data_IF_090339882100
#
_entry.id   IF_090339882100
#
_cell.length_a   1.000
_cell.length_b   1.000
_cell.length_c   1.000
_cell.angle_alpha   90.00
_cell.angle_beta   90.00
_cell.angle_gamma   90.00
#
_symmetry.space_group_name_H-M   'P 1'
#
loop_
_entity.id
_entity.type
_entity.pdbx_description
1 polymer ?
#
# COMPACT_ATOMS: atom_id res chain seq x y z
N UNK A 1 34.94 18.63 0.93
CA UNK A 1 35.53 19.44 -0.26
C UNK A 1 34.49 20.49 -1.39
N UNK A 2 33.59 19.70 -1.31
CA UNK A 2 32.49 19.72 -2.39
C UNK A 2 31.35 21.13 -1.70
N UNK A 3 31.30 21.28 -0.93
CA UNK A 3 30.25 21.86 -0.10
C UNK A 3 31.01 23.19 0.23
N UNK A 4 32.22 23.68 0.00
CA UNK A 4 32.57 24.78 0.11
C UNK A 4 32.93 25.81 -1.33
N UNK A 5 32.85 24.68 -2.64
CA UNK A 5 32.83 25.58 -3.93
C UNK A 5 31.15 26.29 -3.81
N UNK A 6 30.08 25.94 -3.50
CA UNK A 6 29.54 26.44 -3.91
C UNK A 6 28.26 26.64 -2.80
N UNK A 7 28.67 28.17 -2.23
CA UNK A 7 28.11 28.78 -0.71
C UNK A 7 26.52 28.50 -1.13
N UNK A 8 25.66 27.67 -1.67
CA UNK A 8 24.61 27.71 -1.97
C UNK A 8 24.15 27.37 -0.04
N UNK A 9 24.27 28.46 0.81
CA UNK A 9 23.53 28.90 2.34
C UNK A 9 21.48 28.27 1.80
N UNK A 10 21.73 27.58 0.41
CA UNK A 10 20.35 27.05 0.21
C UNK A 10 19.82 25.90 0.46
N UNK A 11 18.94 26.22 0.93
CA UNK A 11 17.99 24.94 1.38
C UNK A 11 18.11 23.67 0.53
N UNK A 12 18.65 22.91 1.12
CA UNK A 12 18.33 21.48 0.08
C UNK A 12 17.06 20.96 0.01
N UNK A 13 16.40 21.83 0.66
CA UNK A 13 15.18 21.14 0.26
C UNK A 13 14.55 21.68 -1.06
N UNK A 14 14.63 23.35 -1.11
CA UNK A 14 14.46 23.90 -2.80
C UNK A 14 15.20 23.20 -3.53
N UNK A 15 16.83 23.23 -3.72
CA UNK A 15 17.21 22.37 -4.75
C UNK A 15 16.92 20.86 -4.96
N UNK A 16 16.03 20.45 -3.81
CA UNK A 16 15.02 18.96 -3.86
C UNK A 16 13.94 19.36 -4.90
N UNK A 17 13.24 20.28 -4.80
CA UNK A 17 11.75 20.62 -5.08
C UNK A 17 12.11 20.90 -6.29
N UNK A 18 13.15 22.13 -6.78
CA UNK A 18 13.57 22.49 -7.69
C UNK A 18 13.99 21.38 -8.74
N UNK A 19 14.63 20.50 -8.63
CA UNK A 19 14.84 19.23 -8.98
C UNK A 19 13.74 18.51 -9.39
N UNK A 20 12.78 18.34 -9.01
CA UNK A 20 11.83 17.37 -8.90
C UNK A 20 11.04 18.05 -10.06
N UNK A 21 10.35 19.63 -10.00
CA UNK A 21 9.91 20.22 -11.27
C UNK A 21 10.95 19.72 -12.66
N UNK A 22 11.70 20.06 -12.41
CA UNK A 22 12.91 19.77 -13.48
C UNK A 22 12.68 18.42 -14.15
N UNK A 23 12.97 17.32 -13.30
CA UNK A 23 12.76 16.25 -13.62
C UNK A 23 11.42 15.51 -14.18
N UNK A 24 10.39 16.17 -13.53
CA UNK A 24 8.68 16.36 -14.08
C UNK A 24 8.85 16.68 -15.51
N UNK A 25 9.47 17.90 -15.77
CA UNK A 25 9.47 18.57 -17.37
C UNK A 25 9.71 18.05 -18.45
N UNK A 26 11.03 17.32 -17.91
CA UNK A 26 12.00 16.25 -18.55
C UNK A 26 10.92 14.91 -18.81
N UNK A 27 10.59 14.57 -17.80
CA UNK A 27 9.89 12.97 -18.22
C UNK A 27 8.89 13.36 -18.96
N UNK A 28 8.07 14.48 -19.02
CA UNK A 28 7.09 14.67 -19.97
C UNK A 28 7.48 14.90 -21.37
N UNK A 29 8.96 15.70 -21.88
CA UNK A 29 9.19 15.78 -23.04
C UNK A 29 10.19 14.79 -23.40
N UNK A 30 10.70 13.91 -22.82
CA UNK A 30 11.03 12.91 -23.22
C UNK A 30 10.62 11.38 -22.22
N UNK A 31 10.09 10.88 -22.80
CA UNK A 31 8.87 9.84 -22.64
C UNK A 31 9.72 8.74 -21.83
N UNK A 32 10.85 8.79 -21.24
CA UNK A 32 11.24 7.84 -20.55
C UNK A 32 10.82 7.24 -19.70
N UNK A 33 10.65 5.81 -19.05
CA UNK A 33 10.32 5.43 -17.65
C UNK A 33 11.17 5.88 -16.47
N UNK A 34 12.71 5.38 -16.68
CA UNK A 34 13.84 5.98 -16.03
C UNK A 34 13.57 7.22 -15.18
N UNK A 35 13.35 8.32 -16.60
CA UNK A 35 13.12 9.86 -15.77
C UNK A 35 12.36 9.98 -14.96
N UNK A 36 11.09 9.52 -15.31
CA UNK A 36 9.63 9.33 -14.21
C UNK A 36 9.73 9.02 -13.21
N UNK A 37 11.06 7.42 -12.81
CA UNK A 37 11.37 6.82 -11.44
C UNK A 37 12.04 7.61 -10.62
N UNK A 38 13.48 8.71 -11.31
CA UNK A 38 13.98 9.26 -10.63
C UNK A 38 12.88 10.30 -10.16
N UNK A 39 11.53 10.77 -11.26
CA UNK A 39 11.42 11.95 -10.51
C UNK A 39 10.48 11.40 -9.05
N UNK A 40 9.76 10.43 -9.22
CA UNK A 40 8.95 9.89 -8.17
C UNK A 40 9.56 9.85 -6.72
N UNK A 41 10.98 8.86 -7.04
CA UNK A 41 11.93 8.90 -6.08
C UNK A 41 12.63 10.31 -4.95
N UNK A 42 12.42 11.58 -6.12
CA UNK A 42 12.83 12.73 -5.95
C UNK A 42 11.40 13.30 -5.10
N UNK A 43 10.26 13.06 -5.77
CA UNK A 43 9.19 13.51 -4.99
C UNK A 43 9.25 13.06 -3.28
N UNK A 44 9.34 11.65 -3.40
CA UNK A 44 9.25 11.39 -1.84
C UNK A 44 10.63 11.35 -1.40
N UNK A 45 11.34 11.57 -1.54
CA UNK A 45 12.76 12.67 -0.80
C UNK A 45 12.18 13.64 -0.27
N UNK A 46 11.77 15.03 -1.26
CA UNK A 46 11.33 16.18 -0.96
C UNK A 46 10.30 16.02 0.28
N UNK A 47 9.36 15.05 0.28
CA UNK A 47 8.33 15.00 1.61
C UNK A 47 9.50 14.47 2.98
N UNK A 48 10.48 13.93 2.56
CA UNK A 48 11.12 13.36 3.85
C UNK A 48 12.24 14.24 4.47
N UNK A 49 12.51 15.29 3.64
CA UNK A 49 13.23 16.60 4.18
C UNK A 49 12.31 17.64 4.12
N UNK A 50 10.63 17.62 3.86
CA UNK A 50 10.04 18.47 4.62
C UNK A 50 9.71 18.94 5.98
N UNK A 51 9.37 17.97 6.55
CA UNK A 51 9.22 18.16 8.02
C UNK A 51 9.83 18.44 8.92
N UNK A 52 11.26 19.08 8.23
CA UNK A 52 12.12 20.09 8.69
C UNK A 52 11.88 21.37 8.64
N UNK A 53 10.87 21.88 7.48
CA UNK A 53 10.69 23.08 7.15
C UNK A 53 9.00 23.59 7.06
N UNK A 54 8.26 22.66 7.64
CA UNK A 54 6.76 23.00 7.44
C UNK A 54 5.93 23.15 6.06
N UNK A 55 6.64 22.74 5.13
CA UNK A 55 6.16 22.09 4.07
C UNK A 55 4.59 21.23 4.05
N UNK A 56 4.01 21.70 3.14
CA UNK A 56 2.61 20.68 3.41
C UNK A 56 2.78 19.90 2.98
N UNK A 57 2.25 18.46 3.32
CA UNK A 57 2.17 17.32 2.94
C UNK A 57 1.82 16.70 1.66
N UNK A 58 0.43 17.46 1.38
CA UNK A 58 -0.09 17.62 0.39
C UNK A 58 0.63 17.67 -0.99
N UNK A 59 1.99 17.85 -0.79
CA UNK A 59 2.78 18.90 -1.87
C UNK A 59 3.58 17.53 -2.52
N UNK A 60 3.59 16.38 -1.58
CA UNK A 60 4.23 15.24 -2.01
C UNK A 60 3.29 14.26 -3.00
N UNK A 61 1.97 14.30 -2.25
CA UNK A 61 1.00 13.37 -3.24
C UNK A 61 0.67 14.14 -4.44
N UNK A 62 0.29 15.84 -4.51
CA UNK A 62 0.39 16.26 -5.75
C UNK A 62 1.44 15.81 -6.73
N UNK A 63 3.06 15.64 -6.46
CA UNK A 63 4.07 15.62 -6.96
C UNK A 63 3.62 14.05 -7.52
N UNK A 64 3.38 13.04 -6.45
CA UNK A 64 3.05 11.83 -7.41
C UNK A 64 2.00 11.27 -8.14
N UNK A 65 0.64 12.19 -7.87
CA UNK A 65 -0.57 12.04 -9.13
C UNK A 65 0.28 13.01 -10.33
N UNK A 66 0.95 14.12 -10.15
CA UNK A 66 1.54 14.32 -11.41
C UNK A 66 2.70 13.74 -12.33
N UNK A 67 3.17 12.49 -11.63
CA UNK A 67 3.34 11.34 -12.63
C UNK A 67 2.62 10.44 -13.13
N UNK A 68 1.43 9.81 -13.20
CA UNK A 68 0.38 9.80 -14.26
C UNK A 68 0.05 9.81 -15.25
N UNK A 69 0.24 11.38 -15.65
CA UNK A 69 0.40 11.36 -17.24
C UNK A 69 1.32 10.76 -17.92
N UNK A 70 2.74 10.54 -17.62
CA UNK A 70 3.61 9.56 -18.38
C UNK A 70 3.09 8.48 -18.30
N UNK A 71 2.41 7.54 -17.19
CA UNK A 71 1.82 6.30 -17.21
C UNK A 71 1.19 6.09 -18.28
N UNK A 72 0.17 7.16 -18.27
CA UNK A 72 -0.91 6.79 -19.66
C UNK A 72 -0.32 6.81 -21.13
N UNK A 73 1.08 8.40 -21.00
CA UNK A 73 1.53 7.81 -22.49
C UNK A 73 2.12 6.80 -23.08
N UNK A 74 3.07 6.44 -22.04
CA UNK A 74 3.77 4.94 -21.75
C UNK A 74 2.81 3.51 -22.19
N UNK A 75 1.02 3.79 -21.66
CA UNK A 75 0.83 2.88 -21.83
C UNK A 75 0.08 2.96 -23.43
N UNK A 76 -0.21 4.04 -24.29
CA UNK A 76 -0.39 4.60 -25.30
C UNK A 76 0.76 4.15 -26.14
N UNK A 77 2.22 4.28 -25.85
CA UNK A 77 3.35 3.96 -27.14
C UNK A 77 3.22 2.51 -27.09
N UNK A 78 2.40 1.44 -25.92
CA UNK A 78 2.73 0.01 -25.94
C UNK A 78 3.80 -0.29 -25.14
N UNK A 79 4.80 0.26 -24.69
CA UNK A 79 5.55 -0.02 -23.79
C UNK A 79 5.84 -0.86 -22.96
N UNK A 80 5.09 -2.30 -22.51
CA UNK A 80 4.56 -2.83 -21.68
C UNK A 80 5.81 -3.02 -20.53
N UNK A 81 6.83 -3.20 -20.70
CA UNK A 81 8.00 -3.94 -19.57
C UNK A 81 8.69 -2.75 -18.82
N UNK A 82 8.57 -1.30 -19.68
CA UNK A 82 8.23 0.22 -19.21
C UNK A 82 7.13 0.54 -18.63
N UNK A 83 6.03 0.27 -18.77
CA UNK A 83 4.87 0.36 -18.04
C UNK A 83 4.68 -0.14 -16.84
N UNK A 84 5.39 -1.82 -16.74
CA UNK A 84 5.15 -2.50 -15.65
C UNK A 84 6.07 -1.83 -14.48
N UNK A 85 7.42 -1.91 -14.95
CA UNK A 85 8.31 -1.26 -14.12
C UNK A 85 7.71 -0.04 -13.68
N UNK A 86 7.84 0.58 -14.12
CA UNK A 86 6.87 2.21 -14.00
C UNK A 86 5.63 2.54 -12.94
N UNK A 87 4.84 1.37 -13.23
CA UNK A 87 3.57 0.38 -12.23
C UNK A 87 3.94 0.82 -10.90
N UNK A 88 5.06 -0.55 -11.00
CA UNK A 88 5.36 -1.28 -9.78
C UNK A 88 6.42 0.20 -8.66
N UNK A 89 7.50 0.61 -9.39
CA UNK A 89 7.74 1.70 -8.67
C UNK A 89 6.70 2.98 -8.27
N UNK A 90 5.84 3.50 -8.53
CA UNK A 90 4.94 4.08 -8.02
C UNK A 90 3.84 3.88 -7.31
N UNK A 91 3.80 2.57 -7.10
CA UNK A 91 2.55 1.63 -6.15
C UNK A 91 3.94 1.76 -4.42
N UNK A 92 5.08 1.50 -5.01
CA UNK A 92 6.27 1.49 -3.79
C UNK A 92 6.63 2.79 -3.18
N UNK A 93 6.28 3.91 -4.02
CA UNK A 93 6.71 5.24 -3.68
C UNK A 93 5.22 5.61 -3.15
N UNK A 94 4.09 5.51 -3.49
CA UNK A 94 3.04 5.40 -2.56
C UNK A 94 2.82 4.89 -1.32
N UNK A 95 3.08 3.84 -1.17
CA UNK A 95 3.48 2.82 0.20
C UNK A 95 4.53 3.98 0.72
N UNK A 96 5.41 4.35 0.91
CA UNK A 96 6.61 4.85 1.38
C UNK A 96 6.00 6.25 1.86
N UNK A 97 5.19 6.76 1.30
CA UNK A 97 4.06 7.92 1.38
C UNK A 97 3.52 7.49 2.15
N UNK A 98 2.68 6.58 1.66
CA UNK A 98 1.62 6.25 3.41
C UNK A 98 2.01 6.30 4.66
N UNK A 99 3.18 5.42 4.67
CA UNK A 99 4.33 5.37 5.65
C UNK A 99 4.59 6.13 6.41
N UNK A 100 4.95 7.01 6.28
CA UNK A 100 5.94 8.57 6.25
C UNK A 100 5.14 9.55 6.63
N UNK A 101 3.86 9.48 6.03
CA UNK A 101 2.40 10.00 6.31
C UNK A 101 1.74 10.24 7.49
N UNK A 102 1.29 8.77 7.63
CA UNK A 102 0.92 8.12 9.07
C UNK A 102 1.64 8.18 10.11
N UNK A 103 1.43 9.18 11.33
CA UNK A 103 1.80 9.26 12.45
C UNK A 103 1.80 8.21 13.57
N UNK A 104 0.68 7.31 13.07
CA UNK A 104 0.23 5.96 14.32
C UNK A 104 0.16 4.88 13.11
N UNK A 105 0.74 3.60 13.77
CA UNK A 105 0.90 2.30 13.23
C UNK A 105 -0.45 2.26 12.61
N UNK A 106 -1.49 2.25 13.54
CA UNK A 106 -2.90 2.02 13.00
C UNK A 106 -3.21 2.70 11.53
N UNK A 107 -2.94 3.93 11.55
CA UNK A 107 -3.56 4.49 10.10
C UNK A 107 -2.77 4.04 9.21
N UNK A 108 -1.32 4.17 9.80
CA UNK A 108 -0.50 3.40 8.76
C UNK A 108 -1.09 1.93 8.10
N UNK A 109 -1.52 0.98 8.69
CA UNK A 109 -2.16 -0.40 8.08
C UNK A 109 -3.41 -0.27 7.60
N UNK A 110 -4.00 0.68 8.03
CA UNK A 110 -5.50 0.88 7.54
C UNK A 110 -5.40 1.56 5.97
N UNK A 111 -4.16 2.63 6.05
CA UNK A 111 -4.20 3.21 4.08
C UNK A 111 -3.41 2.20 3.73
N UNK A 112 -2.64 1.31 4.17
CA UNK A 112 -1.72 0.49 3.63
C UNK A 112 -3.25 -0.76 2.97
N UNK A 113 -3.95 -0.87 4.00
CA UNK A 113 -5.00 -2.07 3.63
C UNK A 113 -5.75 -1.47 2.35
N UNK A 114 -6.11 -0.12 2.54
CA UNK A 114 -6.93 0.25 1.18
C UNK A 114 -5.72 0.52 -0.09
N UNK A 115 -4.68 0.69 -0.19
CA UNK A 115 -3.52 1.00 -1.21
C UNK A 115 -3.46 -0.48 -2.21
N UNK A 116 -3.56 -1.24 -1.21
CA UNK A 116 -2.96 -2.76 -1.34
C UNK A 116 -4.73 -3.12 -2.17
N UNK A 117 -5.41 -3.44 -1.42
CA UNK A 117 -6.79 -3.91 -1.73
C UNK A 117 -7.00 -3.07 -3.73
N UNK A 118 -7.24 -1.91 -3.20
CA UNK A 118 -6.90 -1.03 -4.51
C UNK A 118 -6.40 -1.38 -6.10
N UNK A 119 -5.04 -1.85 -5.96
CA UNK A 119 -3.93 -1.97 -6.61
C UNK A 119 -4.34 -3.44 -6.85
N UNK A 120 -4.83 -4.09 -6.31
CA UNK A 120 -4.92 -5.91 -6.24
C UNK A 120 -6.38 -5.76 -7.59
N UNK A 121 -7.68 -5.01 -7.00
CA UNK A 121 -8.53 -5.18 -7.62
C UNK A 121 -8.26 -4.22 -9.35
N UNK A 122 -7.51 -3.10 -9.02
CA UNK A 122 -7.45 -2.62 -10.22
C UNK A 122 -6.34 -3.62 -11.43
N UNK A 123 -5.49 -4.22 -10.91
CA UNK A 123 -4.29 -5.25 -11.64
C UNK A 123 -5.43 -6.28 -12.66
N UNK A 124 -6.99 -6.38 -11.33
CA UNK A 124 -8.02 -7.75 -11.87
C UNK A 124 -8.46 -7.54 -13.28
N UNK A 125 -8.71 -5.88 -12.61
CA UNK A 125 -9.75 -5.03 -13.66
C UNK A 125 -9.26 -4.75 -15.00
N UNK A 126 -7.83 -4.86 -14.78
CA UNK A 126 -7.15 -4.05 -15.94
C UNK A 126 -6.27 -5.16 -16.83
N UNK A 127 -7.04 -6.42 -17.32
CA UNK A 127 -6.69 -7.84 -17.28
C UNK A 127 -6.39 -7.30 -18.75
N UNK A 128 -6.75 -6.52 -19.80
CA UNK A 128 -6.09 -6.56 -21.00
C UNK A 128 -4.96 -5.67 -21.25
N UNK A 129 -4.26 -5.29 -19.89
CA UNK A 129 -2.95 -4.49 -19.95
C UNK A 129 -1.58 -5.67 -19.84
N UNK A 130 -2.15 -7.03 -19.87
CA UNK A 130 -1.30 -7.90 -20.17
C UNK A 130 -0.34 -8.05 -19.09
N UNK A 131 1.19 -8.35 -18.97
CA UNK A 131 1.66 -8.22 -17.89
C UNK A 131 1.74 -6.69 -16.47
N UNK A 132 1.48 -5.86 -17.32
CA UNK A 132 1.30 -4.77 -16.18
C UNK A 132 0.15 -4.90 -14.86
N UNK A 133 -1.08 -5.52 -15.41
CA UNK A 133 -1.93 -6.31 -14.76
C UNK A 133 -1.85 -7.10 -14.25
N UNK A 134 -0.92 -8.46 -14.34
CA UNK A 134 0.01 -9.42 -13.47
C UNK A 134 0.34 -8.90 -12.35
N UNK A 135 1.47 -7.96 -12.81
CA UNK A 135 2.46 -7.21 -12.04
C UNK A 135 1.39 -6.46 -10.97
N UNK A 136 0.40 -5.94 -11.07
CA UNK A 136 -0.71 -4.79 -10.00
C UNK A 136 -1.28 -6.16 -9.16
N UNK A 137 -1.91 -6.89 -10.08
CA UNK A 137 -1.90 -8.28 -9.34
C UNK A 137 -1.30 -8.64 -7.88
N UNK A 138 0.26 -8.96 -8.53
CA UNK A 138 0.71 -9.73 -7.61
C UNK A 138 1.24 -9.26 -6.44
N UNK A 139 1.82 -7.54 -7.18
CA UNK A 139 1.88 -6.68 -5.72
C UNK A 139 0.80 -6.50 -4.79
N UNK A 140 -0.49 -6.59 -5.14
CA UNK A 140 -1.35 -5.94 -4.49
C UNK A 140 -1.67 -7.09 -3.60
N UNK A 141 -1.93 -8.17 -3.86
CA UNK A 141 -2.33 -9.34 -3.30
C UNK A 141 -0.72 -9.50 -2.33
N UNK A 142 0.38 -9.59 -2.38
CA UNK A 142 1.36 -9.38 -1.35
C UNK A 142 1.69 -7.99 -0.51
N UNK A 143 0.97 -7.23 -0.89
CA UNK A 143 0.64 -5.99 0.33
C UNK A 143 -0.58 -6.47 1.02
N UNK A 144 -1.71 -6.76 0.44
CA UNK A 144 -2.66 -7.30 1.24
C UNK A 144 -2.35 -8.20 2.40
N UNK A 145 -1.72 -9.42 1.94
CA UNK A 145 -1.25 -10.40 3.19
C UNK A 145 -0.33 -9.32 4.00
N UNK A 146 0.62 -9.08 3.56
CA UNK A 146 1.46 -7.78 4.44
C UNK A 146 1.03 -7.46 5.35
N UNK A 147 -0.46 -6.73 4.89
CA UNK A 147 -1.19 -5.51 5.92
C UNK A 147 -1.93 -6.34 6.65
N UNK A 148 -2.56 -7.63 5.92
CA UNK A 148 -3.49 -8.41 7.30
C UNK A 148 -1.88 -9.07 8.29
N UNK A 149 -0.83 -9.38 8.04
CA UNK A 149 0.15 -10.19 8.97
C UNK A 149 0.37 -8.98 10.29
N UNK A 150 0.66 -7.34 9.17
CA UNK A 150 0.84 -6.47 10.19
C UNK A 150 -0.65 -6.29 11.30
N UNK A 151 -1.60 -6.49 10.71
CA UNK A 151 -2.66 -6.32 11.70
C UNK A 151 -3.56 -7.41 12.20
N UNK A 152 -2.31 -8.22 12.52
CA UNK A 152 -2.86 -9.57 13.66
C UNK A 152 -2.12 -9.22 14.79
N UNK A 153 -0.98 -8.13 14.72
CA UNK A 153 -0.71 -7.80 15.75
C UNK A 153 -1.32 -7.11 16.85
N UNK A 154 -1.49 -7.26 18.11
CA UNK A 154 -2.16 -6.18 18.94
C UNK A 154 -1.75 -4.89 19.52
N UNK A 155 -0.50 -4.66 19.06
CA UNK A 155 0.32 -3.21 19.27
C UNK A 155 -0.20 -2.48 18.33
N UNK A 156 -0.95 -2.73 16.97
CA UNK A 156 -1.30 -2.15 15.96
C UNK A 156 -2.91 -1.32 16.78
N UNK A 157 -3.66 -2.12 17.22
CA UNK A 157 -4.85 -1.42 17.66
C UNK A 157 -4.71 -0.37 18.98
N UNK A 158 -3.19 -0.62 19.72
CA UNK A 158 -3.76 0.39 20.63
C UNK A 158 -3.56 1.80 20.25
N UNK A 159 -4.35 2.37 20.74
CA UNK A 159 -4.33 4.24 20.31
C UNK A 159 -4.68 4.77 19.50
N UNK A 160 -6.03 5.09 19.17
CA UNK A 160 -6.81 5.02 18.21
C UNK A 160 -6.94 6.48 18.33
N UNK A 161 -6.42 7.63 17.89
CA UNK A 161 -6.63 8.78 17.78
C UNK A 161 -7.07 9.18 16.97
N UNK A 162 -8.20 10.60 17.31
CA UNK A 162 -9.37 10.74 16.67
C UNK A 162 -8.72 11.89 15.84
N UNK A 163 -8.10 11.98 14.55
CA UNK A 163 -8.01 13.06 14.01
C UNK A 163 -8.87 12.51 12.82
N UNK A 164 -10.02 13.36 12.88
CA UNK A 164 -11.42 13.56 11.35
C UNK A 164 -10.62 13.43 10.42
N UNK A 165 -9.60 14.27 9.95
CA UNK A 165 -9.56 14.39 8.26
C UNK A 165 -8.89 13.07 7.96
N UNK A 166 -8.19 12.41 8.59
CA UNK A 166 -7.79 11.05 7.97
C UNK A 166 -8.95 10.48 8.21
N UNK A 167 -10.32 10.42 9.44
CA UNK A 167 -11.16 9.33 8.73
C UNK A 167 -12.11 9.66 7.83
N UNK A 168 -12.17 11.06 7.57
CA UNK A 168 -13.02 11.46 6.07
C UNK A 168 -12.11 10.90 4.85
N UNK A 169 -10.86 11.43 5.23
CA UNK A 169 -10.42 10.71 4.00
C UNK A 169 -10.28 9.45 3.25
N UNK A 170 -9.72 8.73 4.47
CA UNK A 170 -10.36 6.73 4.28
C UNK A 170 -12.00 6.44 3.88
N UNK A 171 -12.65 7.01 4.69
CA UNK A 171 -14.09 6.80 3.79
C UNK A 171 -14.34 7.09 2.66
N UNK A 172 -13.83 8.15 2.50
CA UNK A 172 -13.69 8.49 1.08
C UNK A 172 -12.68 7.53 -0.55
N UNK A 173 -11.68 6.69 0.40
CA UNK A 173 -10.99 6.18 -0.42
C UNK A 173 -11.76 4.94 -0.64
N UNK A 174 -12.38 4.60 0.79
CA UNK A 174 -13.39 3.10 1.06
C UNK A 174 -14.52 3.33 0.24
N UNK A 175 -14.94 4.41 0.04
CA UNK A 175 -15.98 4.52 -1.00
C UNK A 175 -16.00 3.96 -2.80
N UNK A 176 -14.87 4.43 -3.07
CA UNK A 176 -14.46 4.36 -4.17
C UNK A 176 -14.15 3.01 -3.94
N UNK A 177 -13.32 1.70 -3.12
CA UNK A 177 -13.48 0.54 -2.81
C UNK A 177 -14.62 -0.54 -2.95
N UNK A 178 -15.30 0.21 -2.64
CA UNK A 178 -16.58 -0.42 -2.37
C UNK A 178 -17.20 -0.35 -3.61
N UNK A 179 -17.08 0.62 -4.62
CA UNK A 179 -17.49 1.05 -5.88
C UNK A 179 -16.76 -0.32 -6.80
N UNK A 180 -15.46 -0.63 -6.95
CA UNK A 180 -14.68 -0.95 -7.30
C UNK A 180 -15.43 -2.24 -7.17
N UNK A 181 -15.35 -3.22 -6.05
CA UNK A 181 -16.14 -4.37 -5.16
C UNK A 181 -17.16 -5.03 -6.32
N UNK A 182 -17.83 -3.92 -5.90
CA UNK A 182 -19.30 -4.35 -6.41
C UNK A 182 -19.56 -4.51 -8.06
N UNK A 183 -18.38 -4.02 -8.45
CA UNK A 183 -18.28 -4.16 -10.03
C UNK A 183 -17.40 -5.06 -10.28
N UNK A 184 -16.54 -5.75 -9.52
CA UNK A 184 -15.60 -6.64 -9.50
C UNK A 184 -16.20 -8.22 -9.07
N UNK A 185 -16.78 -8.34 -7.68
CA UNK A 185 -17.93 -9.04 -7.45
C UNK A 185 -18.82 -10.12 -8.52
N UNK A 186 -19.54 -9.44 -9.81
CA UNK A 186 -20.65 -9.61 -10.65
C UNK A 186 -19.92 -10.96 -11.57
N UNK A 187 -18.41 -10.43 -11.92
CA UNK A 187 -17.92 -11.37 -13.48
C UNK A 187 -16.29 -12.00 -13.16
N UNK A 188 -15.49 -11.53 -12.49
CA UNK A 188 -13.89 -11.98 -12.74
C UNK A 188 -13.18 -12.50 -12.09
N UNK A 189 -12.94 -12.03 -10.60
CA UNK A 189 -11.75 -12.62 -10.02
C UNK A 189 -12.06 -12.63 -8.81
N UNK A 190 -12.93 -13.80 -7.98
CA UNK A 190 -13.40 -13.82 -6.86
C UNK A 190 -12.15 -13.74 -5.77
N UNK A 191 -10.65 -14.07 -6.12
CA UNK A 191 -9.77 -13.84 -4.94
C UNK A 191 -9.46 -12.28 -4.62
N UNK A 192 -9.60 -12.13 -5.84
CA UNK A 192 -9.14 -9.90 -5.97
C UNK A 192 -10.54 -9.38 -5.30
N UNK A 193 -11.99 -9.73 -5.85
CA UNK A 193 -12.66 -9.16 -4.64
C UNK A 193 -12.77 -9.87 -2.70
N UNK A 194 -12.42 -10.73 -2.81
CA UNK A 194 -11.93 -11.14 -1.10
C UNK A 194 -11.15 -10.36 -0.83
N UNK A 195 -9.58 -10.38 -1.39
CA UNK A 195 -8.83 -9.25 -1.26
C UNK A 195 -9.46 -7.88 -0.96
N UNK A 196 -10.08 -7.25 -1.85
CA UNK A 196 -10.80 -5.99 -1.94
C UNK A 196 -11.54 -5.64 -0.43
N UNK A 197 -12.18 -6.89 0.18
CA UNK A 197 -12.66 -7.04 1.29
C UNK A 197 -11.73 -6.67 2.34
N UNK A 198 -10.34 -6.59 2.43
CA UNK A 198 -9.33 -6.15 3.27
C UNK A 198 -9.69 -4.78 4.03
N UNK A 199 -10.05 -3.91 3.69
CA UNK A 199 -10.11 -2.63 4.13
C UNK A 199 -11.51 -2.51 5.31
N UNK A 200 -12.39 -3.06 4.69
CA UNK A 200 -13.34 -3.53 5.26
C UNK A 200 -13.30 -3.83 6.61
N UNK A 201 -12.40 -5.02 6.56
CA UNK A 201 -12.05 -5.77 7.38
C UNK A 201 -11.71 -5.27 8.74
N UNK A 202 -10.22 -4.51 8.20
CA UNK A 202 -9.33 -3.01 9.25
C UNK A 202 -10.51 -2.63 9.61
N UNK A 203 -11.71 -1.78 9.56
CA UNK A 203 -12.27 -0.99 9.58
C UNK A 203 -13.23 -1.72 11.47
N UNK A 204 -14.34 -2.88 10.66
CA UNK A 204 -14.23 -4.14 11.51
C UNK A 204 -13.19 -3.88 13.09
N UNK A 205 -12.36 -4.24 12.84
CA UNK A 205 -11.31 -4.53 13.52
C UNK A 205 -11.23 -3.43 14.64
N UNK A 206 -11.01 -1.98 13.51
CA UNK A 206 -10.72 -0.71 14.64
C UNK A 206 -12.07 -0.65 14.90
N UNK A 207 -13.19 -0.83 15.14
CA UNK A 207 -14.10 -0.88 15.61
C UNK A 207 -14.23 -1.18 17.12
N UNK A 208 -13.61 -2.97 16.87
CA UNK A 208 -13.25 -3.38 18.80
C UNK A 208 -12.26 -2.70 18.95
N UNK A 209 -10.91 -2.42 18.74
CA UNK A 209 -10.23 -1.60 18.94
C UNK A 209 -10.88 -0.39 19.79
N UNK A 210 -11.82 0.42 19.40
CA UNK A 210 -12.34 1.44 20.35
C UNK A 210 -12.95 0.93 21.75
N UNK A 211 -13.48 -0.10 21.94
CA UNK A 211 -14.22 -0.72 22.88
C UNK A 211 -13.35 -1.50 23.49
N UNK A 212 -12.26 -2.04 23.07
CA UNK A 212 -11.09 -2.72 23.74
C UNK A 212 -9.69 -1.76 23.91
N UNK A 213 -9.29 -2.02 25.26
CA UNK A 213 -7.53 -1.48 25.42
C UNK A 213 -6.68 -2.29 24.78
N UNK A 214 -6.42 -3.31 24.77
CA UNK A 214 -5.47 -4.43 24.36
C UNK A 214 -5.35 -4.54 23.48
N UNK A 215 -6.41 -4.61 21.96
CA UNK A 215 -6.16 -4.75 20.79
C UNK A 215 -6.22 -5.85 20.55
N UNK A 216 -6.62 -7.05 21.79
CA UNK A 216 -6.46 -8.47 21.12
C UNK A 216 -7.57 -8.81 19.91
N UNK A 217 -8.93 -8.48 20.18
CA UNK A 217 -9.90 -8.69 19.94
C UNK A 217 -10.05 -8.59 18.31
N UNK A 218 -9.31 -7.08 17.87
CA UNK A 218 -8.95 -7.27 16.71
C UNK A 218 -8.15 -7.39 15.80
N UNK A 219 -6.74 -7.87 16.66
CA UNK A 219 -5.46 -9.03 16.16
C UNK A 219 -6.52 -10.56 15.80
N UNK A 220 -6.77 -11.04 16.82
CA UNK A 220 -7.45 -12.47 16.46
C UNK A 220 -8.48 -12.27 15.31
N UNK A 221 -9.50 -11.41 15.03
CA UNK A 221 -10.68 -11.00 13.98
C UNK A 221 -9.65 -10.97 12.59
N UNK A 222 -8.52 -10.10 12.93
CA UNK A 222 -7.67 -9.97 11.50
C UNK A 222 -6.88 -11.36 10.72
N UNK A 223 -6.85 -11.98 12.13
CA UNK A 223 -6.53 -13.48 11.80
C UNK A 223 -6.88 -14.40 11.57
N UNK A 224 -7.85 -14.35 11.61
CA UNK A 224 -8.91 -15.58 11.36
C UNK A 224 -9.12 -15.15 9.42
N UNK A 225 -9.48 -13.59 9.11
CA UNK A 225 -9.72 -13.56 7.82
C UNK A 225 -8.27 -13.53 6.76
N UNK A 226 -6.88 -13.38 7.89
CA UNK A 226 -6.06 -13.57 6.70
C UNK A 226 -5.96 -15.09 6.70
N UNK A 227 -6.19 -16.18 7.62
CA UNK A 227 -6.32 -17.66 7.01
C UNK A 227 -7.34 -17.84 6.36
N UNK A 228 -8.50 -17.58 6.45
CA UNK A 228 -9.59 -17.45 5.45
C UNK A 228 -9.46 -17.19 4.11
N UNK A 229 -8.59 -16.09 3.78
CA UNK A 229 -7.79 -15.76 2.44
C UNK A 229 -6.74 -16.78 2.39
N UNK A 230 -5.76 -17.29 3.11
CA UNK A 230 -4.58 -17.93 2.74
C UNK A 230 -5.68 -19.36 1.90
N UNK A 231 -6.36 -20.10 3.21
CA UNK A 231 -7.51 -20.71 2.14
C UNK A 231 -7.48 -20.92 0.89
N UNK A 232 -8.38 -19.06 0.95
CA UNK A 232 -8.88 -19.71 -0.52
C UNK A 232 -8.17 -19.33 -1.68
N UNK A 233 -6.73 -19.17 -1.23
CA UNK A 233 -5.75 -18.97 -2.75
C UNK A 233 -4.94 -20.29 -2.48
N UNK A 234 -5.04 -20.96 -1.63
CA UNK A 234 -4.64 -22.17 -1.85
C UNK A 234 -5.62 -23.48 -2.87
N UNK A 235 -7.04 -22.83 -2.28
CA UNK A 235 -8.11 -23.34 -3.02
C UNK A 235 -7.73 -23.02 -4.54
N UNK A 236 -8.11 -22.00 -4.60
CA UNK A 236 -7.63 -21.55 -6.13
C UNK A 236 -6.73 -22.05 -6.85
N UNK A 237 -5.25 -22.55 -5.66
CA UNK A 237 -4.25 -23.07 -6.93
C UNK A 237 -4.56 -24.32 -7.08
N UNK A 238 -5.46 -25.27 -6.28
CA UNK A 238 -6.14 -26.10 -6.51
C UNK A 238 -6.86 -26.30 -8.08
N UNK A 239 -7.79 -25.43 -7.61
CA UNK A 239 -8.31 -25.78 -9.22
C UNK A 239 -7.72 -24.91 -10.26
N UNK A 240 -6.77 -24.26 -9.99
CA UNK A 240 -5.84 -23.39 -11.63
C UNK A 240 -4.87 -24.61 -11.47
N UNK A 241 -4.04 -26.43 -10.83
CA UNK A 241 -3.22 -26.61 -11.04
C UNK A 241 -2.04 -25.36 -10.61
N UNK A 242 -2.21 -25.03 -9.88
CA UNK A 242 -0.96 -24.10 -10.12
C UNK A 242 -0.22 -24.19 -8.81
N UNK A 243 0.77 -25.13 -8.71
CA UNK A 243 2.13 -25.27 -7.57
C UNK A 243 2.48 -24.62 -6.55
N UNK A 244 2.43 -23.08 -7.54
CA UNK A 244 3.02 -21.96 -6.35
C UNK A 244 1.91 -21.53 -5.92
N UNK A 245 1.00 -21.12 -6.50
CA UNK A 245 -0.57 -21.32 -5.26
C UNK A 245 -0.50 -21.73 -4.15
N UNK A 246 -0.70 -22.88 -4.57
CA UNK A 246 -0.32 -23.78 -3.16
C UNK A 246 0.63 -23.86 -1.96
N UNK A 247 1.76 -23.39 -2.93
CA UNK A 247 2.57 -23.14 -1.59
C UNK A 247 2.56 -21.80 -0.98
N UNK A 248 2.58 -20.43 -1.79
CA UNK A 248 1.97 -19.49 -1.46
C UNK A 248 1.28 -19.50 -0.56
N UNK A 249 0.24 -19.76 -0.63
CA UNK A 249 -1.17 -20.21 0.15
C UNK A 249 -0.99 -20.83 1.83
N UNK A 250 -0.36 -21.68 1.73
CA UNK A 250 0.44 -22.52 2.62
C UNK A 250 1.49 -21.93 3.53
N UNK A 251 2.48 -21.29 2.94
CA UNK A 251 3.35 -20.02 3.29
C UNK A 251 2.71 -19.20 4.76
N UNK A 252 1.64 -18.60 3.83
CA UNK A 252 1.10 -17.57 4.20
C UNK A 252 -0.28 -17.88 5.07
N UNK A 253 -0.41 -19.08 5.43
CA UNK A 253 -0.98 -19.60 6.37
C UNK A 253 -0.31 -20.45 7.63
N UNK A 254 0.82 -20.50 7.48
CA UNK A 254 1.59 -20.80 8.27
C UNK A 254 2.34 -19.37 8.90
N UNK A 255 2.48 -18.85 8.69
CA UNK A 255 2.84 -17.24 9.35
C UNK A 255 1.68 -16.61 9.77
N UNK A 256 0.34 -16.90 9.60
CA UNK A 256 -0.84 -16.18 10.07
C UNK A 256 -0.79 -17.23 11.51
N UNK A 257 -0.53 -18.57 11.59
CA UNK A 257 -0.59 -19.47 12.69
C UNK A 257 0.26 -18.69 13.35
N UNK A 258 1.54 -18.68 12.90
CA UNK A 258 2.92 -18.51 13.47
C UNK A 258 3.02 -17.08 14.35
N UNK A 259 2.16 -16.48 13.98
CA UNK A 259 2.03 -15.05 14.25
C UNK A 259 1.03 -15.01 15.66
N UNK A 260 0.03 -15.52 15.38
CA UNK A 260 -0.90 -15.92 16.48
C UNK A 260 -0.79 -16.45 18.01
N UNK A 261 0.40 -17.23 17.89
CA UNK A 261 0.93 -18.21 18.82
C UNK A 261 2.36 -17.22 19.50
N UNK A 262 2.63 -16.10 18.70
CA UNK A 262 3.85 -15.31 19.33
C UNK A 262 3.32 -14.03 20.15
N UNK A 263 1.82 -13.95 19.31
CA UNK A 263 1.16 -12.55 20.06
C UNK A 263 0.66 -12.94 21.20
N UNK A 264 0.12 -14.57 21.25
CA UNK A 264 -0.42 -14.84 22.34
C UNK A 264 0.61 -15.18 23.82
N UNK A 265 1.59 -15.68 23.22
CA UNK A 265 2.62 -16.10 24.47
C UNK A 265 3.38 -14.96 25.19
N UNK A 266 3.46 -13.35 23.71
CA UNK A 266 3.86 -12.27 24.69
C UNK A 266 3.08 -11.83 25.38
N UNK A 267 1.75 -11.97 25.50
CA UNK A 267 0.69 -11.76 26.34
C UNK A 267 0.38 -12.28 27.67
N UNK A 268 0.75 -13.26 27.35
CA UNK A 268 0.92 -14.82 28.67
C UNK A 268 2.29 -13.88 29.35
N UNK A 269 3.24 -13.78 29.32
CA UNK A 269 4.52 -13.15 29.79
C UNK A 269 4.23 -11.91 30.38
N UNK A 270 3.66 -11.00 30.07
CA UNK A 270 3.52 -9.78 30.09
C UNK A 270 2.03 -9.32 31.29
N UNK A 271 1.63 -10.52 31.60
CA UNK A 271 0.04 -10.50 32.59
C UNK A 271 1.11 -11.59 34.31
N UNK A 272 2.57 -12.27 33.68
CA UNK A 272 3.03 -12.82 34.88
C UNK A 272 4.25 -11.90 35.92
N UNK A 273 4.23 -10.65 34.79
CA UNK A 273 4.72 -9.69 36.30
C UNK A 273 3.98 -8.47 36.78
#
# INVERSE_FOLDING_TARGET
>A
MVNESFKLSGDWFVLAAVSCVFLLLMSWAFPAAGLGMVYMASSVLVYRLSPYRGWPEAAAWVFLVLALPLLVRLLGERRHKAVVCYSWFWAVCVLLLIYWTASNLLWQTMFFALAAALTWMAGSMLSSWGAAAEALRLFGGAAVFGVLLEGSWSSVWKGISGNWTLWILFFVILAIDAVLLTRMGIKRDRLAALGGLTPFIMLVAASFAVFETTGVSSAIFVSIFAAFLAVAVIGRGYWSDSNLLKWVGGCLLAAAGAESVLDAVSYTHLRAH
#
